data_IF_383336418620
#
_entry.id   IF_383336418620
#
_cell.length_a   1.000
_cell.length_b   1.000
_cell.length_c   1.000
_cell.angle_alpha   90.00
_cell.angle_beta   90.00
_cell.angle_gamma   90.00
#
_symmetry.space_group_name_H-M   'P 1'
#
loop_
_entity.id
_entity.type
_entity.pdbx_description
1 polymer ?
#
# COMPACT_ATOMS: atom_id res chain seq x y z
N UNK A 1 -7.50 9.20 -36.11
CA UNK A 1 -8.41 10.30 -36.34
C UNK A 1 -9.93 9.84 -36.40
N UNK A 2 -10.41 9.98 -35.31
CA UNK A 2 -12.03 9.84 -34.99
C UNK A 2 -12.79 10.44 -33.92
N UNK A 3 -14.19 10.50 -34.69
CA UNK A 3 -15.10 11.91 -35.09
C UNK A 3 -15.71 12.60 -33.97
N UNK A 4 -15.36 14.34 -33.69
CA UNK A 4 -16.23 14.97 -32.98
C UNK A 4 -17.81 14.80 -33.37
N UNK A 5 -18.63 14.43 -32.09
CA UNK A 5 -19.56 14.24 -32.03
C UNK A 5 -20.52 15.36 -31.37
N UNK A 6 -20.52 16.02 -31.57
CA UNK A 6 -21.30 17.67 -31.28
C UNK A 6 -23.05 17.49 -30.78
N UNK A 7 -23.46 17.34 -29.61
CA UNK A 7 -25.11 17.06 -29.07
C UNK A 7 -24.88 18.74 -28.56
N UNK A 8 -26.03 19.54 -28.92
CA UNK A 8 -26.21 20.99 -28.34
C UNK A 8 -27.70 21.23 -27.92
N UNK A 9 -28.57 21.11 -26.35
CA UNK A 9 -29.48 21.47 -26.04
C UNK A 9 -29.69 21.63 -25.20
N UNK A 10 -28.93 22.82 -23.63
CA UNK A 10 -29.98 23.23 -22.85
C UNK A 10 -31.14 22.52 -22.10
N UNK A 11 -30.62 22.19 -21.19
CA UNK A 11 -32.42 22.04 -19.67
C UNK A 11 -30.95 22.65 -18.41
N UNK A 12 -31.24 23.98 -18.11
CA UNK A 12 -30.39 23.91 -17.03
C UNK A 12 -31.85 22.83 -15.79
N UNK A 13 -30.42 22.82 -14.70
CA UNK A 13 -30.13 22.93 -13.14
C UNK A 13 -28.79 22.31 -12.38
N UNK A 14 -28.32 23.18 -11.61
CA UNK A 14 -27.67 22.75 -10.40
C UNK A 14 -26.58 21.46 -10.26
N UNK A 15 -25.25 22.04 -9.63
CA UNK A 15 -24.41 22.26 -8.83
C UNK A 15 -23.27 21.10 -8.73
N UNK A 16 -21.88 21.59 -9.02
CA UNK A 16 -20.41 20.49 -8.49
C UNK A 16 -20.70 19.16 -8.10
N UNK A 17 -20.23 18.26 -9.01
CA UNK A 17 -20.05 16.90 -8.69
C UNK A 17 -18.37 17.10 -8.04
N UNK A 18 -18.23 16.96 -6.71
CA UNK A 18 -16.82 16.79 -6.05
C UNK A 18 -16.83 15.31 -6.51
N UNK A 19 -15.34 15.18 -7.01
CA UNK A 19 -15.16 13.16 -7.74
C UNK A 19 -14.42 12.99 -6.76
N UNK A 20 -14.73 13.03 -5.26
CA UNK A 20 -13.95 12.42 -4.12
C UNK A 20 -14.65 10.69 -3.94
N UNK A 21 -15.78 10.61 -4.27
CA UNK A 21 -16.74 9.28 -3.93
C UNK A 21 -16.32 7.97 -4.15
N UNK A 22 -15.00 7.82 -4.91
CA UNK A 22 -14.54 6.64 -4.67
C UNK A 22 -13.80 5.81 -3.40
N UNK A 23 -14.01 6.09 -2.65
CA UNK A 23 -13.41 5.29 -1.43
C UNK A 23 -14.58 5.26 -0.24
N UNK A 24 -15.77 5.48 -0.44
CA UNK A 24 -17.15 5.72 0.78
C UNK A 24 -17.35 4.30 0.97
N UNK A 25 -17.86 3.87 0.44
CA UNK A 25 -18.97 2.99 0.38
C UNK A 25 -18.75 1.23 1.41
N UNK A 26 -17.60 0.87 1.26
CA UNK A 26 -17.58 -0.90 1.72
C UNK A 26 -16.42 -0.70 3.34
N UNK A 27 -16.13 0.18 3.62
CA UNK A 27 -15.05 0.03 4.97
C UNK A 27 -16.04 0.20 6.43
N UNK A 28 -17.40 0.45 5.94
CA UNK A 28 -18.78 0.34 7.34
C UNK A 28 -19.32 -1.24 7.06
N UNK A 29 -18.73 -2.47 7.44
CA UNK A 29 -19.33 -3.15 7.72
C UNK A 29 -18.48 -3.81 9.52
N UNK A 30 -19.52 -3.22 10.43
CA UNK A 30 -19.84 -3.84 11.59
C UNK A 30 -18.97 -4.19 12.48
N UNK A 31 -18.05 -3.59 14.11
CA UNK A 31 -17.90 -4.23 15.14
C UNK A 31 -18.89 -3.77 16.29
N UNK A 32 -19.68 -4.96 16.36
CA UNK A 32 -20.81 -4.89 17.34
C UNK A 32 -19.83 -4.53 18.69
N UNK A 33 -20.86 -4.08 19.80
CA UNK A 33 -20.73 -3.44 21.36
C UNK A 33 -19.54 -4.38 21.30
N UNK A 34 -18.37 -3.78 22.23
CA UNK A 34 -17.51 -4.29 23.23
C UNK A 34 -17.32 -3.55 24.40
N UNK A 35 -18.41 -4.55 25.12
CA UNK A 35 -18.70 -3.88 26.89
C UNK A 35 -16.58 -3.97 27.19
N UNK A 36 -16.01 -3.15 28.31
CA UNK A 36 -14.44 -3.42 28.81
C UNK A 36 -15.22 -4.91 29.78
N UNK A 37 -14.65 -5.95 29.50
CA UNK A 37 -13.73 -7.02 30.77
C UNK A 37 -13.14 -7.47 30.20
N UNK A 38 -12.06 -7.80 31.61
CA UNK A 38 -10.60 -7.87 31.69
C UNK A 38 -10.55 -9.14 31.12
N UNK A 39 -9.45 -9.45 30.95
CA UNK A 39 -8.24 -10.62 30.41
C UNK A 39 -8.52 -11.36 29.31
N UNK A 40 -6.96 -11.69 29.00
CA UNK A 40 -6.53 -12.52 28.10
C UNK A 40 -5.88 -11.82 26.48
N UNK A 41 -4.78 -11.32 26.87
CA UNK A 41 -3.84 -11.26 25.90
C UNK A 41 -3.30 -12.51 24.62
N UNK A 42 -4.78 -13.08 24.17
CA UNK A 42 -4.28 -13.84 22.69
C UNK A 42 -3.89 -13.02 22.13
N UNK A 43 -1.79 -12.74 21.70
CA UNK A 43 -1.89 -12.03 20.86
C UNK A 43 -2.41 -12.61 19.37
N UNK A 44 -3.30 -12.14 18.90
CA UNK A 44 -3.95 -12.45 17.62
C UNK A 44 -2.82 -11.39 16.53
N UNK A 45 -2.45 -12.32 16.03
CA UNK A 45 -1.20 -11.55 14.91
C UNK A 45 -1.66 -11.25 13.81
N UNK A 46 -1.90 -9.49 13.89
CA UNK A 46 -2.38 -8.66 12.66
C UNK A 46 -1.65 -8.90 11.66
N UNK A 47 -2.30 -8.87 10.26
CA UNK A 47 -2.01 -9.42 9.16
C UNK A 47 -1.01 -7.98 8.65
N UNK A 48 0.08 -8.24 7.78
CA UNK A 48 0.90 -6.90 7.44
C UNK A 48 0.25 -6.31 6.82
N UNK A 49 -1.37 -6.24 5.96
CA UNK A 49 -1.98 -4.77 5.27
C UNK A 49 -2.60 -4.20 6.79
N UNK A 50 -3.01 -4.81 8.07
CA UNK A 50 -3.22 -3.89 9.07
C UNK A 50 -2.34 -2.71 8.89
N UNK A 51 -0.66 -3.22 9.42
CA UNK A 51 0.07 -2.84 9.78
C UNK A 51 0.62 -1.59 8.82
N UNK A 52 0.41 -1.81 7.03
CA UNK A 52 0.63 -0.67 6.49
C UNK A 52 -0.20 0.08 6.42
N UNK A 53 -1.68 0.09 6.12
CA UNK A 53 -2.84 0.55 6.68
C UNK A 53 -2.56 1.78 7.57
N UNK A 54 -1.88 1.30 8.58
CA UNK A 54 -1.95 1.91 10.30
C UNK A 54 -0.93 3.18 9.85
N UNK A 55 0.08 2.16 9.46
CA UNK A 55 1.55 3.38 9.27
C UNK A 55 1.09 5.01 8.16
N UNK A 56 0.62 4.40 7.01
CA UNK A 56 -0.19 5.11 5.88
C UNK A 56 -0.82 6.13 6.38
N UNK A 57 -2.05 6.30 7.26
CA UNK A 57 -3.19 7.12 8.40
C UNK A 57 -2.24 7.46 8.81
N UNK A 58 -1.62 6.95 9.55
CA UNK A 58 -0.45 7.76 10.56
C UNK A 58 0.24 8.99 10.26
N UNK A 59 0.87 8.76 8.96
CA UNK A 59 2.01 9.26 7.90
C UNK A 59 1.05 10.56 7.52
N UNK A 60 0.06 10.45 7.13
CA UNK A 60 -1.38 11.40 6.82
C UNK A 60 -1.63 12.06 7.72
N UNK A 61 -1.80 11.88 8.71
CA UNK A 61 -2.23 12.67 10.20
C UNK A 61 -1.06 13.33 10.45
N UNK A 62 0.36 13.28 10.46
CA UNK A 62 1.63 13.99 10.54
C UNK A 62 1.70 15.19 9.58
N UNK A 63 1.22 14.62 8.31
CA UNK A 63 1.41 15.57 7.00
C UNK A 63 0.58 16.68 7.21
N UNK A 64 -0.36 17.02 7.63
CA UNK A 64 -1.81 17.56 7.94
C UNK A 64 -2.20 17.99 6.62
N UNK A 65 -1.71 19.12 6.19
CA UNK A 65 -2.55 19.39 4.60
C UNK A 65 -1.56 19.77 3.81
N UNK A 66 -0.15 19.22 3.79
CA UNK A 66 0.36 19.16 2.58
C UNK A 66 0.24 17.84 1.48
N UNK A 67 0.67 17.51 0.45
CA UNK A 67 0.69 16.38 -0.52
C UNK A 67 2.08 15.70 -0.44
N UNK A 68 2.42 14.86 -0.32
CA UNK A 68 3.71 14.15 0.00
C UNK A 68 3.86 13.69 -1.34
N UNK A 69 5.16 14.03 -2.05
CA UNK A 69 5.82 13.53 -3.55
C UNK A 69 6.36 11.92 -2.69
N UNK A 70 5.91 11.02 -4.22
CA UNK A 70 6.78 9.52 -4.42
C UNK A 70 6.64 8.80 -2.97
N UNK A 71 5.15 8.90 -2.46
CA UNK A 71 4.91 7.91 -0.88
C UNK A 71 5.00 6.61 -1.92
N UNK A 72 4.71 6.29 -2.99
CA UNK A 72 4.62 4.88 -3.36
C UNK A 72 5.98 4.55 -3.37
N UNK A 73 6.87 5.08 -4.12
CA UNK A 73 8.14 4.67 -3.58
C UNK A 73 9.09 4.56 -2.51
N UNK A 74 8.76 6.11 -1.40
CA UNK A 74 9.11 5.49 -0.07
C UNK A 74 8.48 4.34 0.75
N UNK A 75 7.17 4.01 0.80
CA UNK A 75 6.30 2.82 1.18
C UNK A 75 7.18 1.18 0.27
N UNK A 76 7.53 1.91 -0.57
CA UNK A 76 7.90 0.25 -1.22
C UNK A 76 9.30 0.18 -0.92
N UNK A 77 10.16 0.72 -0.78
CA UNK A 77 11.26 0.76 0.04
C UNK A 77 11.55 0.04 1.33
N UNK A 78 10.50 1.02 2.14
CA UNK A 78 10.33 0.22 3.53
C UNK A 78 10.17 -1.13 3.71
N UNK A 79 9.16 -1.67 2.45
CA UNK A 79 8.72 -3.35 2.43
C UNK A 79 9.70 -3.74 2.14
N UNK A 80 10.22 -3.53 0.71
CA UNK A 80 11.25 -4.29 -0.27
C UNK A 80 12.69 -4.37 0.39
N UNK A 81 13.32 -3.63 1.50
CA UNK A 81 14.38 -3.91 1.52
C UNK A 81 14.73 -4.93 2.65
N UNK A 82 13.47 -4.51 3.98
CA UNK A 82 13.60 -5.74 5.17
C UNK A 82 13.46 -7.54 4.15
N UNK A 83 12.44 -7.21 3.28
CA UNK A 83 12.04 -8.69 2.54
C UNK A 83 13.13 -9.27 1.86
N UNK A 84 14.12 -8.44 0.91
CA UNK A 84 15.41 -9.01 0.32
C UNK A 84 16.05 -9.17 1.80
N UNK A 85 16.58 -8.87 2.64
CA UNK A 85 17.56 -8.78 3.66
C UNK A 85 16.98 -10.53 3.97
N UNK A 86 16.12 -10.06 4.89
CA UNK A 86 15.88 -11.53 5.67
C UNK A 86 15.79 -12.77 4.22
N UNK A 87 15.01 -12.46 3.08
CA UNK A 87 15.33 -14.04 1.80
C UNK A 87 16.57 -14.02 1.65
N UNK A 88 17.67 -13.13 1.41
CA UNK A 88 19.33 -13.37 1.15
C UNK A 88 19.59 -13.82 2.69
N UNK A 89 19.72 -13.99 3.59
CA UNK A 89 19.85 -14.04 4.90
C UNK A 89 19.92 -15.47 5.20
N UNK A 90 18.21 -15.83 4.73
CA UNK A 90 17.46 -17.60 4.79
C UNK A 90 18.42 -18.01 3.73
N UNK A 91 18.67 -17.51 2.46
CA UNK A 91 19.63 -18.38 1.37
C UNK A 91 20.97 -18.53 1.27
N UNK A 92 21.91 -17.83 2.75
CA UNK A 92 23.16 -17.62 2.66
C UNK A 92 23.56 -17.52 2.01
N UNK A 93 23.19 -16.00 1.25
CA UNK A 93 23.96 -15.43 0.19
C UNK A 93 23.41 -15.67 -1.35
N UNK A 94 22.56 -16.87 -1.23
CA UNK A 94 22.79 -17.18 -2.22
C UNK A 94 21.30 -16.63 -3.25
N UNK A 95 21.60 -15.94 -4.05
CA UNK A 95 20.69 -15.54 -5.02
C UNK A 95 20.37 -15.81 -6.21
N UNK A 96 20.44 -17.15 -6.71
CA UNK A 96 19.31 -17.78 -7.42
C UNK A 96 18.05 -18.37 -6.18
N UNK A 97 18.50 -18.87 -5.30
CA UNK A 97 17.55 -19.69 -4.59
C UNK A 97 16.66 -18.67 -3.58
N UNK A 98 17.37 -17.01 -3.68
CA UNK A 98 16.76 -16.00 -3.35
C UNK A 98 15.19 -15.59 -4.35
N UNK A 99 16.02 -15.61 -5.56
CA UNK A 99 15.27 -15.07 -6.36
C UNK A 99 14.00 -16.31 -6.81
N UNK A 100 13.86 -17.31 -6.94
CA UNK A 100 13.44 -19.05 -6.22
C UNK A 100 12.30 -18.31 -5.63
N UNK A 101 12.41 -17.96 -4.05
CA UNK A 101 11.91 -18.25 -3.23
C UNK A 101 11.13 -16.50 -3.21
N UNK A 102 11.44 -15.59 -4.02
CA UNK A 102 10.59 -14.22 -3.82
C UNK A 102 9.66 -14.41 -5.82
N UNK A 103 10.41 -15.47 -5.94
CA UNK A 103 9.69 -15.65 -7.54
C UNK A 103 9.96 -14.69 -8.44
N UNK A 104 11.51 -13.63 -8.80
CA UNK A 104 11.65 -12.86 -9.19
C UNK A 104 12.50 -13.54 -10.30
N UNK A 105 13.13 -12.65 -11.44
CA UNK A 105 14.24 -12.71 -12.29
C UNK A 105 15.46 -12.53 -11.62
N UNK A 106 16.16 -13.02 -11.99
CA UNK A 106 17.43 -13.34 -11.15
C UNK A 106 17.89 -11.93 -11.45
N UNK A 107 17.72 -11.41 -12.60
CA UNK A 107 18.48 -9.69 -12.93
C UNK A 107 17.66 -8.96 -12.36
N UNK A 108 16.53 -8.52 -11.85
CA UNK A 108 15.79 -8.41 -11.41
C UNK A 108 16.18 -8.08 -9.83
N UNK A 109 16.24 -9.35 -9.21
CA UNK A 109 16.84 -9.84 -7.79
C UNK A 109 18.03 -8.87 -8.03
N UNK A 110 19.31 -9.15 -8.33
CA UNK A 110 20.46 -8.32 -8.38
C UNK A 110 20.40 -6.87 -8.36
N UNK A 111 19.73 -6.52 -9.53
CA UNK A 111 19.06 -4.60 -9.49
C UNK A 111 19.15 -4.22 -8.20
N UNK A 112 17.68 -4.85 -7.59
CA UNK A 112 17.07 -4.53 -6.69
C UNK A 112 18.28 -4.86 -5.44
N UNK A 113 18.84 -5.71 -5.63
CA UNK A 113 19.78 -6.28 -4.04
C UNK A 113 20.93 -5.11 -4.15
N UNK A 114 21.29 -4.65 -5.12
CA UNK A 114 22.40 -3.29 -5.23
C UNK A 114 21.76 -1.88 -4.93
N UNK A 115 20.42 -1.81 -5.57
CA UNK A 115 20.03 -1.04 -5.12
C UNK A 115 19.84 -0.34 -3.45
N UNK A 116 19.51 -1.53 -3.06
CA UNK A 116 19.17 -1.25 -1.32
C UNK A 116 21.04 -1.74 -0.85
N UNK A 117 21.50 -1.44 -1.59
CA UNK A 117 23.34 -2.43 -0.58
C UNK A 117 23.75 -3.75 0.12
N UNK A 118 23.02 -4.43 -0.64
CA UNK A 118 22.92 -6.04 0.28
C UNK A 118 23.34 -6.93 -1.22
N UNK A 119 24.36 -6.21 -2.20
CA UNK A 119 25.65 -6.75 -2.78
C UNK A 119 26.44 -5.90 -3.28
#
# INVERSE_FOLDING_TARGET
MAPHVQYNASHSHKSAENPTDYYKEDYHRSNHDVKPSLESTSHTHEPLRVHVERVVRQYFAMLGDEIPTDLYELILKEIEQPLLSVVLEKSRGNQTKCAQILGLNRGTLRKKLKTYGLM
#
